data_IF_849188589769
#
_entry.id   IF_849188589769
#
_cell.length_a   1.000
_cell.length_b   1.000
_cell.length_c   1.000
_cell.angle_alpha   90.00
_cell.angle_beta   90.00
_cell.angle_gamma   90.00
#
_symmetry.space_group_name_H-M   'P 1'
#
loop_
_entity.id
_entity.type
_entity.pdbx_description
1 polymer ?
#
# COMPACT_ATOMS: atom_id res chain seq x y z
N UNK A 1 0.49 23.54 6.30
CA UNK A 1 -0.69 22.98 6.24
C UNK A 1 -0.83 23.22 7.85
N UNK A 2 -2.23 22.61 8.11
CA UNK A 2 -1.98 22.19 9.69
C UNK A 2 -2.76 20.86 10.02
N UNK A 3 -2.16 20.38 10.69
CA UNK A 3 -2.24 18.86 11.35
C UNK A 3 -3.21 18.63 12.69
N UNK A 4 -4.09 17.75 12.54
CA UNK A 4 -4.48 17.30 14.10
C UNK A 4 -4.50 16.40 14.09
N UNK A 5 -4.21 15.74 14.70
CA UNK A 5 -4.15 14.04 15.34
C UNK A 5 -5.73 13.78 15.86
N UNK A 6 -6.07 12.75 15.38
CA UNK A 6 -7.15 11.95 15.32
C UNK A 6 -6.81 11.12 16.68
N UNK A 7 -8.35 11.56 17.47
CA UNK A 7 -8.73 10.38 18.54
C UNK A 7 -8.86 9.17 17.96
N UNK A 8 -8.72 8.44 17.87
CA UNK A 8 -8.87 7.09 17.41
C UNK A 8 -8.37 5.92 18.62
N UNK A 9 -9.51 5.00 18.76
CA UNK A 9 -8.58 3.99 19.49
C UNK A 9 -7.78 2.70 18.69
N UNK A 10 -6.41 3.57 18.47
CA UNK A 10 -5.71 2.85 17.58
C UNK A 10 -4.48 2.07 18.80
N UNK A 11 -3.73 1.10 18.13
CA UNK A 11 -2.70 0.30 18.95
C UNK A 11 -1.78 1.22 19.61
N UNK A 12 -1.27 1.18 20.19
CA UNK A 12 0.12 1.97 20.76
C UNK A 12 1.28 2.15 19.97
N UNK A 13 1.82 3.12 19.51
CA UNK A 13 2.79 3.15 18.47
C UNK A 13 2.43 3.49 16.92
N UNK A 14 0.66 3.81 16.93
CA UNK A 14 -0.20 4.08 15.83
C UNK A 14 -0.63 5.72 16.27
N UNK A 15 -0.22 6.95 15.18
CA UNK A 15 -0.77 8.13 15.20
C UNK A 15 -1.63 8.32 13.73
N UNK A 16 -2.46 8.42 13.74
CA UNK A 16 -3.67 8.80 12.84
C UNK A 16 -3.30 10.75 12.87
N UNK A 17 -3.38 11.49 11.73
CA UNK A 17 -3.22 12.56 11.34
C UNK A 17 -4.10 13.08 10.42
N UNK A 18 -4.92 14.08 10.35
CA UNK A 18 -5.59 15.05 8.97
C UNK A 18 -4.56 16.05 8.90
N UNK A 19 -3.95 16.73 7.72
CA UNK A 19 -3.64 18.03 7.74
C UNK A 19 -4.56 18.36 6.66
N UNK A 20 -5.15 19.90 6.62
CA UNK A 20 -5.40 20.82 6.00
C UNK A 20 -4.87 21.65 5.64
N UNK A 21 -5.25 22.46 4.30
CA UNK A 21 -4.43 24.24 3.99
C UNK A 21 -5.46 24.45 3.25
N UNK A 22 -6.40 25.60 3.77
CA UNK A 22 -7.51 26.43 3.20
C UNK A 22 -7.04 27.14 2.22
N UNK A 23 -5.78 27.63 1.97
CA UNK A 23 -5.01 28.78 0.74
C UNK A 23 -5.17 27.67 -0.67
N UNK A 24 -4.83 26.21 -0.28
CA UNK A 24 -4.92 25.39 -1.19
C UNK A 24 -5.83 24.10 -0.87
N UNK A 25 -6.97 24.06 -1.67
CA UNK A 25 -7.81 22.88 -1.63
C UNK A 25 -7.54 21.52 -0.94
N UNK A 26 -6.48 21.54 -0.27
CA UNK A 26 -5.77 20.28 0.27
C UNK A 26 -6.11 19.82 1.22
N UNK A 27 -6.50 18.49 1.69
CA UNK A 27 -6.57 17.72 2.83
C UNK A 27 -5.30 16.20 2.48
N UNK A 28 -4.97 16.02 3.18
CA UNK A 28 -4.14 14.53 3.86
C UNK A 28 -4.35 14.23 4.97
N UNK A 29 -4.27 12.88 4.79
CA UNK A 29 -4.22 12.16 6.37
C UNK A 29 -2.62 11.05 6.10
N UNK A 30 -2.48 11.10 6.92
CA UNK A 30 -1.20 10.29 7.55
C UNK A 30 -1.36 9.52 8.85
N UNK A 31 -0.93 7.91 8.83
CA UNK A 31 -0.59 7.05 9.54
C UNK A 31 0.85 7.43 9.55
N UNK A 32 1.22 7.38 10.85
CA UNK A 32 2.97 7.68 11.60
C UNK A 32 2.88 6.13 12.57
N UNK A 33 3.75 5.31 12.21
CA UNK A 33 3.74 3.94 12.75
C UNK A 33 4.76 3.67 13.21
N UNK A 34 5.46 3.55 14.88
CA UNK A 34 6.41 2.57 14.89
C UNK A 34 6.66 1.27 14.73
N UNK A 35 7.55 1.09 14.04
CA UNK A 35 7.78 -0.38 13.32
C UNK A 35 8.95 -1.06 15.11
N UNK A 36 9.28 -0.30 15.71
CA UNK A 36 9.75 -1.13 16.61
C UNK A 36 8.63 -1.58 17.95
N UNK A 37 7.99 -1.05 17.84
CA UNK A 37 6.75 -1.46 19.17
C UNK A 37 6.70 -3.19 18.87
N UNK A 38 6.30 -3.92 19.67
CA UNK A 38 6.36 -5.33 19.07
C UNK A 38 4.81 -5.69 18.66
N UNK A 39 3.75 -4.75 19.32
CA UNK A 39 2.30 -5.62 18.73
C UNK A 39 1.78 -5.18 17.33
N UNK A 40 3.13 -4.49 16.55
CA UNK A 40 2.57 -3.66 15.15
C UNK A 40 3.55 -4.56 14.06
N UNK A 41 2.94 -4.82 13.20
CA UNK A 41 3.01 -5.74 11.80
C UNK A 41 2.63 -4.82 10.55
N UNK A 42 3.80 -4.67 9.85
CA UNK A 42 3.26 -4.12 8.46
C UNK A 42 3.59 -5.37 7.29
N UNK A 43 2.46 -5.46 6.68
CA UNK A 43 2.26 -6.76 5.55
C UNK A 43 1.75 -5.95 4.30
N UNK A 44 2.16 -6.81 3.32
CA UNK A 44 1.48 -6.95 1.60
C UNK A 44 0.59 -7.63 1.64
N UNK A 45 -0.63 -7.34 1.51
CA UNK A 45 -1.49 -8.44 0.86
C UNK A 45 -1.96 -8.05 -0.67
N UNK A 46 -2.35 -9.71 -1.23
CA UNK A 46 -3.15 -9.63 -1.91
C UNK A 46 -4.45 -10.02 -1.96
N UNK A 47 -5.55 -9.96 -2.98
CA UNK A 47 -6.67 -10.45 -2.50
C UNK A 47 -6.58 -12.16 -3.07
N UNK A 48 -7.63 -12.82 -2.55
CA UNK A 48 -7.43 -14.33 -2.45
C UNK A 48 -8.76 -14.29 -3.42
N UNK A 49 -9.53 -13.79 -3.52
CA UNK A 49 -10.43 -13.67 -4.16
C UNK A 49 -11.07 -13.89 -5.87
N UNK A 50 -11.59 -14.85 -6.69
CA UNK A 50 -11.51 -14.91 -7.94
C UNK A 50 -11.13 -14.24 -9.04
N UNK A 51 -11.96 -13.05 -8.80
CA UNK A 51 -11.34 -11.47 -9.89
C UNK A 51 -10.23 -10.80 -8.89
N UNK A 52 -9.41 -11.13 -8.09
CA UNK A 52 -8.57 -10.86 -7.41
C UNK A 52 -8.58 -9.14 -7.36
N UNK A 53 -9.89 -8.98 -6.73
CA UNK A 53 -9.59 -7.48 -6.36
C UNK A 53 -10.74 -7.61 -5.23
N UNK A 54 -10.19 -6.72 -4.02
CA UNK A 54 -10.96 -6.35 -2.64
C UNK A 54 -10.68 -4.86 -2.37
N UNK A 55 -12.06 -4.24 -1.69
CA UNK A 55 -11.54 -2.96 -1.11
C UNK A 55 -11.00 -3.10 -0.17
N UNK A 56 -10.22 -1.84 0.41
CA UNK A 56 -9.32 -1.47 1.52
C UNK A 56 -10.55 -2.10 2.88
N UNK A 57 -11.53 -1.84 2.58
CA UNK A 57 -12.49 -1.97 3.82
C UNK A 57 -13.10 -3.73 4.12
N UNK A 58 -12.62 -4.20 3.00
CA UNK A 58 -12.60 -5.50 2.54
C UNK A 58 -11.41 -6.20 3.35
N UNK A 59 -10.55 -5.69 3.29
CA UNK A 59 -8.76 -6.07 3.27
C UNK A 59 -8.48 -5.69 5.03
N UNK A 60 -9.50 -4.66 5.28
CA UNK A 60 -9.14 -4.38 6.71
C UNK A 60 -10.11 -5.41 7.81
N UNK A 61 -11.20 -5.67 7.05
CA UNK A 61 -12.20 -6.87 7.97
C UNK A 61 -11.43 -8.33 7.53
N UNK A 62 -10.67 -8.54 6.75
CA UNK A 62 -10.30 -10.25 6.65
C UNK A 62 -9.30 -10.27 7.14
N UNK A 63 -8.03 -8.88 6.93
CA UNK A 63 -6.67 -9.11 8.09
C UNK A 63 -6.98 -9.07 9.07
N UNK A 64 -7.95 -8.40 10.09
CA UNK A 64 -7.89 -7.21 11.60
C UNK A 64 -6.87 -6.57 11.33
N UNK A 65 -6.43 -5.74 10.23
CA UNK A 65 -5.52 -4.87 10.15
C UNK A 65 -6.58 -3.50 10.67
N UNK A 66 -5.61 -2.88 11.53
CA UNK A 66 -6.25 -1.18 11.93
C UNK A 66 -5.80 -0.17 10.84
N UNK A 67 -5.23 -0.28 9.93
CA UNK A 67 -4.94 0.44 8.79
C UNK A 67 -4.74 -0.31 7.89
N UNK A 68 -5.57 0.02 6.23
CA UNK A 68 -5.37 -0.45 5.12
C UNK A 68 -4.90 0.79 3.85
N UNK A 69 -3.83 0.64 3.62
CA UNK A 69 -3.66 1.89 2.18
C UNK A 69 -3.14 0.96 1.00
N UNK A 70 -3.44 1.48 -0.52
CA UNK A 70 -3.46 1.22 -1.56
C UNK A 70 -1.73 0.96 -1.74
N UNK A 71 -1.44 -0.25 -2.68
CA UNK A 71 -0.60 -0.75 -2.62
C UNK A 71 -0.02 -0.53 -4.14
N UNK A 72 0.38 -1.59 -5.16
CA UNK A 72 0.95 -1.06 -6.26
C UNK A 72 -0.21 -0.82 -7.62
N UNK A 73 -0.10 -0.77 -8.63
CA UNK A 73 -0.87 -0.42 -9.67
C UNK A 73 -1.28 -1.57 -10.36
N UNK A 74 -2.81 -2.13 -10.73
CA UNK A 74 -2.88 -2.93 -11.23
C UNK A 74 -3.51 -2.37 -13.31
N UNK A 75 -4.11 -3.29 -13.92
CA UNK A 75 -4.58 -2.94 -15.06
C UNK A 75 -6.04 -2.98 -15.05
N UNK A 76 -6.33 -1.93 -15.16
CA UNK A 76 -7.80 -1.37 -15.87
C UNK A 76 -8.64 -2.47 -17.00
N UNK A 77 -9.67 -2.87 -16.68
CA UNK A 77 -10.28 -3.59 -17.55
C UNK A 77 -10.26 -5.36 -17.43
N UNK A 78 -9.20 -6.06 -16.74
CA UNK A 78 -8.64 -6.69 -16.48
C UNK A 78 -9.62 -7.61 -15.60
N UNK A 79 -9.94 -8.96 -16.06
CA UNK A 79 -10.75 -9.91 -14.91
C UNK A 79 -10.08 -11.49 -15.45
N UNK A 80 -9.19 -12.00 -13.70
CA UNK A 80 -9.23 -11.16 -12.96
C UNK A 80 -7.93 -10.00 -13.14
N UNK A 81 -8.15 -9.03 -11.98
CA UNK A 81 -7.11 -8.19 -12.09
C UNK A 81 -5.81 -8.66 -12.13
N UNK A 82 -4.98 -8.00 -13.16
CA UNK A 82 -3.41 -7.79 -13.21
C UNK A 82 -2.64 -7.11 -12.85
N UNK A 83 -2.14 -7.14 -11.31
CA UNK A 83 -1.15 -6.22 -10.66
C UNK A 83 0.34 -5.82 -11.91
N UNK A 84 0.37 -4.70 -11.47
CA UNK A 84 1.85 -4.04 -12.48
C UNK A 84 3.05 -3.72 -11.92
N UNK A 85 3.81 -4.77 -12.21
CA UNK A 85 5.52 -4.08 -11.27
C UNK A 85 5.35 -5.29 -10.33
N UNK A 86 6.48 -4.75 -9.32
CA UNK A 86 6.93 -6.48 -8.56
C UNK A 86 5.62 -6.74 -7.37
N UNK A 87 5.28 -7.37 -7.05
CA UNK A 87 4.43 -7.94 -6.04
C UNK A 87 4.87 -9.31 -5.13
N UNK A 88 5.11 -9.07 -4.24
CA UNK A 88 5.61 -10.21 -3.10
C UNK A 88 4.98 -10.64 -1.91
N UNK A 89 4.36 -11.76 -1.67
CA UNK A 89 3.37 -11.19 -0.71
C UNK A 89 4.05 -12.81 0.14
N UNK A 90 4.19 -12.82 1.82
CA UNK A 90 4.61 -13.59 2.36
C UNK A 90 5.83 -14.73 1.96
N UNK A 91 6.75 -13.99 1.39
CA UNK A 91 8.33 -14.68 0.69
C UNK A 91 7.79 -15.10 -1.08
N UNK A 92 6.51 -15.09 -1.32
CA UNK A 92 5.69 -15.45 -3.02
C UNK A 92 6.23 -14.64 -3.87
N UNK A 93 6.53 -14.79 -4.94
CA UNK A 93 6.93 -13.76 -5.52
C UNK A 93 5.54 -13.65 -6.66
N UNK A 94 4.13 -13.03 -6.66
CA UNK A 94 3.03 -12.98 -7.47
C UNK A 94 3.43 -12.34 -9.03
N UNK A 95 3.92 -11.42 -8.94
CA UNK A 95 4.29 -10.73 -10.20
C UNK A 95 5.52 -10.27 -10.12
N UNK A 96 6.49 -10.15 -11.23
CA UNK A 96 8.14 -9.85 -11.11
C UNK A 96 8.07 -8.34 -11.38
N UNK A 97 9.21 -7.78 -11.53
CA UNK A 97 9.27 -6.50 -11.53
C UNK A 97 8.86 -6.36 -12.93
N UNK A 98 8.46 -5.17 -13.51
CA UNK A 98 8.41 -4.58 -14.91
C UNK A 98 9.39 -3.48 -14.99
N UNK A 99 10.35 -4.37 -16.68
CA UNK A 99 11.29 -3.03 -17.05
C UNK A 99 10.75 -2.02 -17.97
N UNK A 100 9.55 -2.25 -18.41
CA UNK A 100 9.10 -1.78 -19.51
C UNK A 100 8.01 -1.27 -19.76
N UNK A 101 6.90 -0.47 -20.34
CA UNK A 101 5.91 -0.53 -20.66
C UNK A 101 5.35 -0.48 -21.98
N UNK A 102 4.97 -0.85 -22.79
CA UNK A 102 4.16 -0.99 -24.03
C UNK A 102 2.70 0.71 -24.01
N UNK A 103 3.21 1.51 -24.87
CA UNK A 103 2.29 2.96 -25.40
C UNK A 103 2.51 2.88 -26.67
N UNK A 104 1.45 3.56 -27.14
CA UNK A 104 1.48 3.54 -28.85
C UNK A 104 1.99 2.80 -29.75
N UNK A 105 1.94 1.80 -29.69
CA UNK A 105 2.88 0.18 -30.21
C UNK A 105 4.21 0.73 -29.81
N UNK A 106 4.97 1.71 -29.13
CA UNK A 106 6.19 1.79 -28.78
C UNK A 106 6.44 1.23 -27.64
N UNK A 107 7.99 0.81 -27.23
CA UNK A 107 8.26 -0.20 -26.07
C UNK A 107 8.61 0.89 -25.36
N UNK A 108 9.03 1.58 -24.00
CA UNK A 108 9.31 2.58 -23.32
C UNK A 108 9.85 1.80 -21.98
N UNK A 109 11.22 2.08 -21.48
CA UNK A 109 11.97 1.84 -20.50
C UNK A 109 11.16 2.18 -19.23
N UNK A 110 10.98 1.77 -17.74
CA UNK A 110 10.18 2.71 -16.55
C UNK A 110 11.30 2.29 -15.41
N UNK A 111 11.46 3.22 -14.65
CA UNK A 111 11.85 2.49 -13.73
C UNK A 111 10.78 3.02 -12.49
N UNK A 112 10.84 2.19 -11.71
CA UNK A 112 9.86 1.82 -10.80
C UNK A 112 10.29 1.80 -9.57
N UNK A 113 9.97 2.55 -8.24
CA UNK A 113 10.50 2.38 -6.88
C UNK A 113 9.42 0.92 -6.69
N UNK A 114 10.01 0.37 -5.05
CA UNK A 114 9.41 -0.62 -4.68
C UNK A 114 9.38 -0.07 -3.05
N UNK A 115 8.53 -0.41 -2.74
CA UNK A 115 8.23 -0.45 -1.25
C UNK A 115 8.67 -2.09 -0.69
N UNK A 116 9.44 -2.73 0.11
CA UNK A 116 9.34 -3.60 1.27
C UNK A 116 9.41 -3.95 2.36
N UNK A 117 8.86 -5.01 3.17
CA UNK A 117 9.32 -5.26 4.57
C UNK A 117 10.37 -6.60 4.28
N UNK A 118 11.09 -6.34 5.00
CA UNK A 118 12.31 -7.81 4.96
C UNK A 118 12.05 -8.48 6.43
N UNK A 119 12.23 -9.70 6.46
CA UNK A 119 12.13 -10.69 7.05
C UNK A 119 12.47 -10.40 8.42
N UNK A 120 12.93 -9.29 9.24
CA UNK A 120 13.10 -9.22 10.41
C UNK A 120 12.28 -7.50 10.36
N UNK A 121 11.63 -7.74 9.69
CA UNK A 121 10.52 -6.04 10.02
C UNK A 121 10.58 -5.00 9.63
N UNK A 122 11.60 -4.98 9.04
CA UNK A 122 11.94 -3.34 8.67
C UNK A 122 11.58 -3.36 7.42
N UNK A 123 11.50 -1.99 7.06
CA UNK A 123 10.87 -1.30 5.43
C UNK A 123 11.71 -0.79 5.09
N UNK A 124 12.22 -1.03 3.42
CA UNK A 124 13.00 -0.67 2.45
C UNK A 124 12.42 0.08 1.55
N UNK A 125 12.94 1.04 0.79
CA UNK A 125 12.59 1.42 -0.51
C UNK A 125 13.57 1.49 -1.84
N UNK A 126 13.10 0.53 -2.70
CA UNK A 126 14.55 0.33 -3.44
C UNK A 126 13.90 1.13 -4.83
#
# INVERSE_FOLDING_TARGET
MNWTEFDLDMPQGIVVMKGENKKLPLKAWVAKVNLNSPDIQVRVLSSSDKDRKNTPMEFLNQSNARIVINGGYFRSGKDPAQHVGLLKTSGILEEPASHSVFRDSERYFVTRGAFGISNDGLPDIA
#
